data_IF_526703706314
#
_entry.id   IF_526703706314
#
_cell.length_a   1.000
_cell.length_b   1.000
_cell.length_c   1.000
_cell.angle_alpha   90.00
_cell.angle_beta   90.00
_cell.angle_gamma   90.00
#
_symmetry.space_group_name_H-M   'P 1'
#
loop_
_entity.id
_entity.type
_entity.pdbx_description
1 polymer ?
#
# COMPACT_ATOMS: atom_id res chain seq x y z
N UNK A 1 -20.40 2.85 0.68
CA UNK A 1 -19.13 2.96 1.63
C UNK A 1 -18.51 4.08 2.45
N UNK A 2 -20.05 4.93 2.99
CA UNK A 2 -19.44 5.44 4.08
C UNK A 2 -19.64 4.44 5.47
N UNK A 3 -21.29 3.78 5.39
CA UNK A 3 -21.90 3.37 6.57
C UNK A 3 -20.92 2.27 6.45
N UNK A 4 -20.21 1.59 5.87
CA UNK A 4 -19.20 0.61 5.99
C UNK A 4 -17.52 0.78 7.04
N UNK A 5 -17.41 2.16 6.75
CA UNK A 5 -16.15 2.79 7.32
C UNK A 5 -17.00 3.14 8.70
N UNK A 6 -17.98 3.51 9.11
CA UNK A 6 -18.82 3.66 9.96
C UNK A 6 -18.46 2.59 10.99
N UNK A 7 -18.86 1.26 10.57
CA UNK A 7 -18.93 -0.18 11.04
C UNK A 7 -17.80 -0.37 11.46
N UNK A 8 -16.65 -0.38 10.61
CA UNK A 8 -15.36 -0.73 10.65
C UNK A 8 -14.69 0.05 11.53
N UNK A 9 -14.95 1.41 11.60
CA UNK A 9 -13.80 2.59 12.09
C UNK A 9 -12.92 3.24 11.57
N UNK A 10 -13.14 3.02 10.02
CA UNK A 10 -12.11 3.22 9.28
C UNK A 10 -12.24 4.85 8.76
N UNK A 11 -11.63 5.78 9.49
CA UNK A 11 -11.36 7.57 9.05
C UNK A 11 -11.12 7.46 8.02
N UNK A 12 -12.00 8.81 7.66
CA UNK A 12 -11.77 9.18 5.72
C UNK A 12 -12.25 10.63 5.77
N UNK A 13 -11.80 11.36 4.65
CA UNK A 13 -11.65 12.67 4.22
C UNK A 13 -13.20 13.08 3.23
N UNK A 14 -13.66 13.96 3.62
CA UNK A 14 -15.07 14.44 2.93
C UNK A 14 -14.43 14.93 1.49
N UNK A 15 -14.19 14.63 0.40
CA UNK A 15 -14.33 15.72 -0.53
C UNK A 15 -15.18 17.06 -1.03
N UNK A 16 -14.96 18.06 -1.50
CA UNK A 16 -16.04 19.19 -1.96
C UNK A 16 -16.16 18.15 -3.54
N UNK A 17 -16.45 17.21 -4.19
CA UNK A 17 -16.05 16.51 -5.38
C UNK A 17 -14.87 16.38 -6.16
N UNK A 18 -15.71 16.47 -7.47
CA UNK A 18 -14.51 15.84 -8.26
C UNK A 18 -13.38 17.35 -8.69
N UNK A 19 -12.96 17.61 -7.91
CA UNK A 19 -11.92 19.00 -7.67
C UNK A 19 -10.38 18.81 -7.87
N UNK A 20 -9.80 18.42 -9.27
CA UNK A 20 -8.29 18.25 -8.97
C UNK A 20 -8.04 19.91 -8.72
N UNK A 21 -8.30 20.97 -9.19
CA UNK A 21 -7.74 22.03 -8.90
C UNK A 21 -8.56 23.26 -8.83
N UNK A 22 -8.08 24.68 -8.42
CA UNK A 22 -8.91 25.91 -8.28
C UNK A 22 -9.74 26.19 -9.33
N UNK A 23 -10.81 26.41 -9.42
CA UNK A 23 -11.87 27.08 -10.09
C UNK A 23 -13.08 28.20 -10.04
N UNK A 24 -13.33 28.82 -10.83
CA UNK A 24 -13.81 30.16 -10.48
C UNK A 24 -15.34 30.24 -10.93
N UNK A 25 -15.90 31.59 -11.09
CA UNK A 25 -17.16 31.42 -11.32
C UNK A 25 -18.25 30.43 -10.94
N UNK A 26 -19.21 30.18 -11.78
CA UNK A 26 -20.47 29.29 -11.77
C UNK A 26 -19.60 27.80 -11.11
N UNK A 27 -18.46 27.24 -11.82
CA UNK A 27 -18.08 26.20 -11.07
C UNK A 27 -17.82 26.43 -10.11
N UNK A 28 -17.02 27.06 -9.12
CA UNK A 28 -16.73 27.32 -7.72
C UNK A 28 -17.94 27.34 -7.10
N UNK A 29 -19.15 28.05 -7.75
CA UNK A 29 -20.42 28.00 -7.11
C UNK A 29 -21.21 26.82 -6.96
N UNK A 30 -20.88 26.21 -7.78
CA UNK A 30 -21.65 24.45 -8.09
C UNK A 30 -20.62 23.61 -6.98
N UNK A 31 -19.28 24.17 -6.84
CA UNK A 31 -18.08 23.54 -6.30
C UNK A 31 -18.95 23.83 -4.32
N UNK A 32 -19.51 24.92 -3.88
CA UNK A 32 -19.70 25.09 -2.90
C UNK A 32 -21.06 24.68 -2.43
N UNK A 33 -22.03 23.90 -3.90
CA UNK A 33 -23.33 23.83 -3.14
C UNK A 33 -22.99 22.03 -2.80
N UNK A 34 -21.83 21.37 -4.17
CA UNK A 34 -21.83 20.03 -3.58
C UNK A 34 -21.38 19.91 -2.24
N UNK A 35 -20.88 20.97 -1.91
CA UNK A 35 -19.43 20.75 -0.46
C UNK A 35 -20.90 20.83 0.43
N UNK A 36 -22.09 21.91 0.36
CA UNK A 36 -23.02 21.78 1.36
C UNK A 36 -24.07 20.67 1.00
N UNK A 37 -24.27 20.36 0.32
CA UNK A 37 -25.07 19.13 0.44
C UNK A 37 -24.13 17.82 1.07
N UNK A 38 -23.27 17.06 0.23
CA UNK A 38 -22.28 17.02 1.19
C UNK A 38 -21.79 16.50 2.42
N UNK A 39 -22.02 18.13 3.01
CA UNK A 39 -21.95 18.34 4.74
C UNK A 39 -23.15 17.77 4.93
N UNK A 40 -24.70 18.13 4.74
CA UNK A 40 -25.98 18.13 5.21
C UNK A 40 -25.92 16.83 5.41
N UNK A 41 -25.37 15.78 3.93
CA UNK A 41 -25.89 13.87 4.25
C UNK A 41 -25.28 13.49 5.01
N UNK A 42 -23.90 14.25 4.92
CA UNK A 42 -22.76 12.97 5.92
C UNK A 42 -22.11 13.61 7.11
N UNK A 43 -22.95 14.39 7.57
CA UNK A 43 -22.25 15.40 8.97
C UNK A 43 -22.49 14.36 9.96
N UNK A 44 -23.14 13.32 9.76
CA UNK A 44 -23.58 12.49 11.20
C UNK A 44 -22.58 11.53 10.94
N UNK A 45 -21.99 11.07 10.39
CA UNK A 45 -21.10 10.06 9.70
C UNK A 45 -20.29 10.14 10.84
N UNK A 46 -19.40 8.85 11.51
CA UNK A 46 -18.40 9.06 12.88
C UNK A 46 -17.02 9.36 11.79
N UNK A 47 -17.01 8.36 10.78
CA UNK A 47 -15.88 8.15 10.19
C UNK A 47 -15.39 9.36 9.30
N UNK A 48 -15.97 10.24 9.07
CA UNK A 48 -15.72 11.49 8.70
C UNK A 48 -15.01 12.24 9.46
N UNK A 49 -13.96 12.61 9.50
CA UNK A 49 -13.18 13.12 10.30
C UNK A 49 -12.44 15.10 9.96
N UNK A 50 -12.38 15.15 8.58
CA UNK A 50 -12.22 16.47 8.06
C UNK A 50 -12.69 16.07 6.44
N UNK A 51 -12.73 18.01 6.36
CA UNK A 51 -13.62 18.03 4.87
C UNK A 51 -12.52 18.68 4.14
N UNK A 52 -12.08 17.88 3.02
CA UNK A 52 -11.32 18.71 2.06
C UNK A 52 -11.78 18.95 0.75
N UNK A 53 -11.04 20.65 0.34
CA UNK A 53 -11.64 21.59 -0.82
C UNK A 53 -11.57 21.38 -2.20
N UNK A 54 -10.62 20.24 -1.74
CA UNK A 54 -10.48 19.83 -3.41
C UNK A 54 -8.54 18.86 -3.26
N UNK A 55 -8.48 18.50 -4.53
CA UNK A 55 -7.53 17.24 -4.93
C UNK A 55 -6.13 18.27 -4.65
N UNK A 56 -6.52 19.88 -4.88
CA UNK A 56 -5.07 20.62 -5.06
C UNK A 56 -5.50 21.64 -3.80
N UNK A 57 -4.63 22.74 -4.29
CA UNK A 57 -4.87 23.88 -2.81
C UNK A 57 -6.32 24.82 -3.71
N UNK A 58 -6.71 25.73 -2.82
CA UNK A 58 -7.68 26.40 -3.56
C UNK A 58 -7.19 28.03 -2.99
N UNK A 59 -7.63 28.99 -3.49
CA UNK A 59 -7.73 30.46 -2.85
C UNK A 59 -8.33 30.71 -1.21
N UNK A 60 -7.27 31.64 -0.78
CA UNK A 60 -7.74 32.04 0.47
C UNK A 60 -9.24 32.37 0.69
N UNK A 61 -9.81 32.98 -0.04
CA UNK A 61 -10.96 33.13 0.03
C UNK A 61 -12.02 32.13 -0.52
N UNK A 62 -11.60 31.29 -1.30
CA UNK A 62 -12.56 30.12 -1.54
C UNK A 62 -12.25 29.45 -0.23
N UNK A 63 -11.16 28.85 0.52
CA UNK A 63 -10.99 28.19 1.76
C UNK A 63 -11.95 28.85 2.80
N UNK A 64 -12.21 30.49 2.68
CA UNK A 64 -13.01 30.94 3.64
C UNK A 64 -14.40 30.90 3.11
N UNK A 65 -14.72 30.49 2.32
CA UNK A 65 -16.14 29.86 1.56
C UNK A 65 -16.22 28.79 2.02
N UNK A 66 -15.50 27.66 2.03
CA UNK A 66 -15.58 26.49 2.51
C UNK A 66 -15.88 26.24 3.66
N UNK A 67 -14.84 27.17 4.53
CA UNK A 67 -15.26 27.11 6.03
C UNK A 67 -16.67 27.45 6.74
N UNK A 68 -16.87 28.61 5.57
CA UNK A 68 -18.63 29.00 6.24
C UNK A 68 -18.97 27.71 5.96
N UNK A 69 -19.09 27.74 5.04
CA UNK A 69 -20.43 26.22 4.57
C UNK A 69 -20.29 25.18 6.13
N UNK A 70 -19.28 25.08 6.23
CA UNK A 70 -18.94 23.91 7.45
C UNK A 70 -19.23 24.23 8.72
N UNK A 71 -19.14 25.71 8.94
CA UNK A 71 -19.55 26.44 10.47
C UNK A 71 -20.80 26.58 10.15
N UNK A 72 -21.66 26.61 9.29
CA UNK A 72 -23.21 26.88 9.26
C UNK A 72 -23.92 25.16 9.12
N UNK A 73 -23.49 24.33 8.38
CA UNK A 73 -24.23 22.76 8.44
C UNK A 73 -23.63 22.63 9.07
N UNK A 74 -22.09 22.00 9.74
CA UNK A 74 -21.69 21.18 10.69
C UNK A 74 -20.51 22.09 11.63
N UNK A 75 -21.33 22.76 13.04
CA UNK A 75 -20.76 23.43 13.66
C UNK A 75 -20.76 23.05 14.93
N UNK A 76 -20.92 21.33 15.09
CA UNK A 76 -20.85 20.66 16.42
C UNK A 76 -19.56 19.75 16.09
N UNK A 77 -19.55 19.36 14.64
CA UNK A 77 -18.48 18.21 14.43
C UNK A 77 -17.21 18.86 14.57
N UNK A 78 -16.88 19.67 14.57
CA UNK A 78 -14.75 19.28 14.48
C UNK A 78 -14.50 19.47 14.05
N UNK A 79 -14.98 19.17 12.51
CA UNK A 79 -14.05 18.72 11.88
C UNK A 79 -13.27 19.47 10.76
N UNK A 80 -12.07 19.67 10.95
CA UNK A 80 -11.04 20.44 10.46
C UNK A 80 -11.26 21.05 8.86
N UNK A 81 -11.13 22.08 8.07
CA UNK A 81 -11.23 22.16 6.52
C UNK A 81 -9.85 22.55 5.89
N UNK A 82 -9.52 21.72 4.93
CA UNK A 82 -8.05 22.05 4.53
C UNK A 82 -8.26 21.26 2.77
N UNK A 83 -7.43 21.52 2.41
CA UNK A 83 -6.65 21.22 1.14
C UNK A 83 -5.27 20.70 1.03
N UNK A 84 -4.88 20.08 -0.26
CA UNK A 84 -3.43 19.76 -0.44
C UNK A 84 -2.84 20.74 -0.58
N UNK A 85 -1.44 20.99 -0.35
CA UNK A 85 -0.74 22.16 -0.98
C UNK A 85 -1.05 23.34 0.03
N UNK A 86 -1.85 23.52 0.99
CA UNK A 86 -2.24 24.39 1.70
C UNK A 86 -1.56 24.72 3.45
N UNK A 87 -0.39 23.87 3.46
CA UNK A 87 0.37 23.73 4.44
C UNK A 87 0.77 25.84 4.63
N UNK A 88 1.11 26.52 4.38
CA UNK A 88 1.08 27.73 4.10
C UNK A 88 -0.09 28.58 3.93
N UNK A 89 -1.08 28.28 4.28
CA UNK A 89 -2.01 28.88 3.88
C UNK A 89 -2.79 29.12 5.12
N UNK A 90 -3.01 30.23 5.84
CA UNK A 90 -3.82 30.51 7.55
C UNK A 90 -4.71 30.27 7.56
N UNK A 91 -6.06 30.39 6.71
CA UNK A 91 -7.22 30.31 6.25
C UNK A 91 -7.62 28.51 5.98
N UNK A 92 -6.66 28.11 5.98
CA UNK A 92 -7.02 26.29 6.15
C UNK A 92 -6.84 26.08 7.20
N UNK A 93 -7.07 24.91 7.96
CA UNK A 93 -6.77 24.41 8.99
C UNK A 93 -6.10 23.19 9.00
N UNK A 94 -5.81 22.33 8.07
CA UNK A 94 -4.66 21.95 7.54
C UNK A 94 -4.14 21.43 6.71
N UNK A 95 -3.20 21.05 5.89
CA UNK A 95 -2.90 20.96 4.55
C UNK A 95 -2.19 19.58 4.19
N UNK A 96 -2.70 19.11 2.98
CA UNK A 96 -2.48 17.88 2.60
C UNK A 96 -0.77 17.64 1.66
N UNK A 97 -0.26 16.88 2.23
CA UNK A 97 0.94 16.33 0.98
C UNK A 97 0.72 15.01 0.41
N UNK A 98 1.85 14.92 -0.99
CA UNK A 98 1.46 13.78 -1.63
C UNK A 98 2.39 12.75 -1.11
N UNK A 99 3.50 13.01 -1.37
CA UNK A 99 5.17 12.28 -1.35
C UNK A 99 5.89 12.56 0.04
N UNK A 100 5.90 13.41 -0.09
CA UNK A 100 6.73 13.57 1.66
C UNK A 100 6.16 14.26 2.93
N UNK A 101 6.58 14.07 3.74
CA UNK A 101 6.66 14.35 4.84
C UNK A 101 7.05 16.07 4.89
N UNK A 102 5.99 16.92 5.24
CA UNK A 102 6.05 18.79 4.84
C UNK A 102 6.81 18.70 6.20
N UNK A 103 7.91 19.89 6.42
CA UNK A 103 8.57 20.68 7.05
C UNK A 103 7.80 21.68 7.71
N UNK A 104 6.87 21.89 7.65
CA UNK A 104 5.44 22.31 8.60
C UNK A 104 5.49 22.54 9.98
N UNK A 105 6.03 23.83 10.87
CA UNK A 105 5.72 23.50 12.31
C UNK A 105 3.77 24.39 12.38
N UNK A 106 3.53 25.09 11.77
CA UNK A 106 2.45 25.25 11.88
C UNK A 106 1.34 24.74 11.57
N UNK A 107 0.95 24.20 10.80
CA UNK A 107 -0.39 23.78 10.02
C UNK A 107 -0.63 22.15 10.48
N UNK A 108 -1.31 21.14 10.66
CA UNK A 108 -1.55 20.02 10.93
C UNK A 108 -1.46 19.32 9.33
N UNK A 109 -0.50 18.58 9.11
CA UNK A 109 -0.15 17.73 8.17
C UNK A 109 -0.99 16.48 7.37
N UNK A 110 -1.47 15.78 6.93
CA UNK A 110 -2.33 15.36 6.43
C UNK A 110 -1.51 14.41 4.96
N UNK A 111 -0.81 13.25 4.72
CA UNK A 111 -0.12 12.63 3.67
C UNK A 111 -1.43 11.91 3.31
N UNK A 112 -1.80 12.68 1.89
CA UNK A 112 -3.09 12.28 1.09
C UNK A 112 -2.65 11.16 0.10
N UNK A 113 -1.39 10.80 0.04
CA UNK A 113 -1.20 10.10 -1.21
C UNK A 113 0.27 9.42 -0.71
N UNK A 114 0.39 9.07 0.13
CA UNK A 114 1.83 8.55 0.45
C UNK A 114 2.29 7.15 -0.32
N UNK A 115 3.31 7.44 -0.93
CA UNK A 115 3.63 5.58 -1.40
C UNK A 115 3.08 5.66 -3.04
N UNK A 116 2.81 6.87 -3.19
CA UNK A 116 2.07 6.80 -4.30
C UNK A 116 3.18 6.66 -6.03
N UNK A 117 4.30 7.10 -6.01
CA UNK A 117 5.39 7.40 -7.16
C UNK A 117 5.77 5.68 -7.47
N UNK A 118 5.66 4.74 -6.54
CA UNK A 118 6.13 3.36 -6.65
C UNK A 118 5.14 2.56 -7.97
N UNK A 119 5.26 3.18 -8.82
CA UNK A 119 3.93 2.99 -9.96
C UNK A 119 4.19 3.38 -11.22
N UNK A 120 2.99 3.84 -12.09
CA UNK A 120 3.63 3.92 -13.30
C UNK A 120 3.80 6.02 -13.70
N UNK A 121 4.27 6.68 -12.80
CA UNK A 121 4.20 7.54 -12.92
C UNK A 121 5.40 8.73 -12.90
N UNK A 122 6.07 9.49 -13.97
CA UNK A 122 7.11 10.14 -14.03
C UNK A 122 7.24 10.27 -12.38
N UNK A 123 8.08 10.72 -11.64
CA UNK A 123 8.93 11.61 -10.62
C UNK A 123 8.76 12.78 -10.54
N UNK A 124 7.72 13.75 -9.99
CA UNK A 124 6.94 15.43 -9.89
C UNK A 124 7.48 15.50 -8.62
N UNK A 125 8.75 15.29 -7.81
CA UNK A 125 9.00 16.30 -6.80
C UNK A 125 9.77 17.23 -6.98
N UNK A 126 9.78 17.71 -8.35
CA UNK A 126 10.20 19.02 -8.73
C UNK A 126 9.74 20.50 -7.92
N UNK A 127 8.66 19.64 -7.81
CA UNK A 127 7.34 20.71 -7.16
C UNK A 127 6.77 20.54 -5.52
N UNK A 128 7.33 19.55 -4.85
CA UNK A 128 7.40 19.14 -3.72
C UNK A 128 8.30 19.61 -2.77
N UNK A 129 8.33 19.82 -1.23
CA UNK A 129 9.35 19.60 -0.78
C UNK A 129 9.91 18.49 0.19
N UNK A 130 10.96 18.16 0.69
CA UNK A 130 11.81 18.92 -0.25
C UNK A 130 11.90 18.57 -1.66
N UNK A 131 12.48 19.54 -2.72
CA UNK A 131 12.41 19.60 -4.07
C UNK A 131 13.46 18.60 -4.60
N UNK A 132 13.13 17.23 -5.43
CA UNK A 132 14.25 16.33 -6.12
C UNK A 132 13.66 16.60 -7.19
N UNK A 133 15.25 16.43 -7.76
CA UNK A 133 15.29 16.48 -9.31
C UNK A 133 14.90 15.14 -9.63
N UNK A 134 14.70 14.98 -10.82
CA UNK A 134 14.35 13.52 -11.46
C UNK A 134 15.97 12.84 -11.32
N UNK A 135 15.05 11.44 -11.16
CA UNK A 135 16.07 10.20 -10.71
C UNK A 135 16.78 10.53 -8.88
N UNK A 136 16.39 11.14 -7.91
CA UNK A 136 16.65 11.79 -6.84
C UNK A 136 15.35 10.57 -5.99
N UNK A 137 14.91 9.70 -6.51
CA UNK A 137 13.67 9.63 -5.33
C UNK A 137 13.90 7.89 -5.43
N UNK A 138 12.97 7.16 -5.07
CA UNK A 138 13.06 6.01 -4.43
C UNK A 138 14.16 5.19 -4.82
N UNK A 139 14.80 3.68 -4.42
CA UNK A 139 15.63 2.91 -4.57
C UNK A 139 15.28 2.55 -5.85
N UNK A 140 14.00 2.48 -6.24
CA UNK A 140 13.46 1.26 -7.42
C UNK A 140 13.44 2.38 -9.13
N UNK A 141 13.53 3.72 -8.57
CA UNK A 141 13.50 4.53 -10.51
C UNK A 141 14.27 4.28 -11.28
N UNK A 142 14.13 4.66 -12.10
CA UNK A 142 14.29 3.68 -13.74
C UNK A 142 14.14 3.04 -14.09
N UNK A 143 13.23 1.89 -13.08
CA UNK A 143 12.22 0.64 -13.18
C UNK A 143 11.45 0.53 -13.58
N UNK A 144 10.38 -0.52 -14.73
CA UNK A 144 9.32 -0.47 -15.16
C UNK A 144 8.25 -0.43 -14.29
N UNK A 145 7.18 0.11 -14.22
CA UNK A 145 6.21 -0.10 -13.15
C UNK A 145 6.05 -1.60 -12.83
N UNK A 146 5.84 -2.61 -13.06
CA UNK A 146 5.62 -3.69 -13.48
C UNK A 146 7.00 -4.18 -12.84
N UNK A 147 8.07 -3.92 -12.70
CA UNK A 147 8.83 -4.43 -11.43
C UNK A 147 9.05 -4.24 -10.27
N UNK A 148 8.50 -3.39 -9.78
CA UNK A 148 8.45 -3.39 -8.06
C UNK A 148 6.91 -3.14 -7.92
N UNK A 149 6.00 -2.67 -8.77
CA UNK A 149 4.39 -2.94 -7.92
C UNK A 149 4.05 -4.09 -7.82
N UNK A 150 4.45 -5.31 -8.34
CA UNK A 150 3.35 -6.51 -7.49
C UNK A 150 4.21 -6.98 -6.35
N UNK A 151 3.87 -8.06 -6.37
CA UNK A 151 4.89 -9.52 -4.81
C UNK A 151 6.09 -8.88 -5.24
N UNK A 152 6.34 -8.18 -4.63
CA UNK A 152 8.30 -8.03 -4.60
C UNK A 152 8.72 -7.64 -3.34
N UNK A 153 9.80 -8.54 -3.28
CA UNK A 153 10.43 -8.21 -1.85
C UNK A 153 10.69 -6.90 -1.50
N UNK A 154 11.61 -5.71 -2.58
CA UNK A 154 11.73 -4.62 -2.38
C UNK A 154 10.34 -3.49 -2.19
N UNK A 155 9.58 -4.04 -2.83
CA UNK A 155 7.82 -3.21 -2.35
C UNK A 155 8.09 -3.27 -0.85
N UNK A 156 7.55 -4.36 -0.42
CA UNK A 156 7.52 -4.45 1.06
C UNK A 156 8.25 -3.98 1.51
N UNK A 157 10.32 -3.75 1.16
CA UNK A 157 10.88 -2.97 1.82
C UNK A 157 10.94 -1.53 2.06
N UNK A 158 10.44 -0.95 0.49
CA UNK A 158 10.10 0.47 0.99
C UNK A 158 9.16 1.07 1.45
N UNK A 159 8.03 0.15 1.77
CA UNK A 159 6.93 0.55 1.96
C UNK A 159 7.03 0.76 3.61
N UNK A 160 8.44 -0.20 4.24
CA UNK A 160 8.39 -0.13 5.46
C UNK A 160 9.81 1.38 5.92
N UNK A 161 10.51 1.42 4.78
CA UNK A 161 11.08 2.76 4.74
C UNK A 161 10.16 3.98 4.52
N UNK A 162 9.08 4.13 3.93
CA UNK A 162 8.59 5.15 4.15
C UNK A 162 7.86 5.44 5.01
N UNK A 163 7.08 4.54 6.20
CA UNK A 163 6.94 4.34 7.35
C UNK A 163 7.58 4.88 7.96
N UNK A 164 8.87 4.26 8.02
CA UNK A 164 9.87 5.22 9.25
C UNK A 164 9.93 6.45 9.36
N UNK A 165 10.21 7.20 7.75
CA UNK A 165 9.81 8.59 7.74
C UNK A 165 8.29 9.12 8.11
N UNK A 166 7.02 8.74 8.78
CA UNK A 166 6.11 9.23 9.51
C UNK A 166 7.05 8.97 10.98
N UNK A 167 7.48 7.17 11.34
CA UNK A 167 7.06 7.14 12.69
C UNK A 167 8.27 8.27 13.54
N UNK A 168 9.34 8.59 12.52
CA UNK A 168 10.04 9.71 13.05
C UNK A 168 9.60 10.52 13.11
N UNK A 169 8.61 11.72 12.73
CA UNK A 169 8.00 12.29 13.03
C UNK A 169 6.44 12.71 13.63
N UNK A 170 6.54 11.80 14.16
CA UNK A 170 5.29 11.27 14.70
C UNK A 170 4.70 12.14 15.96
N UNK A 171 4.00 12.59 16.37
CA UNK A 171 3.70 13.39 17.45
C UNK A 171 4.36 12.97 18.85
N UNK A 172 4.69 14.57 19.40
CA UNK A 172 5.24 14.21 20.71
C UNK A 172 6.96 14.31 20.15
N UNK A 173 7.41 14.49 19.00
CA UNK A 173 9.13 14.31 18.56
C UNK A 173 9.20 16.11 18.70
N UNK A 174 8.40 16.78 18.63
CA UNK A 174 8.55 18.48 18.34
C UNK A 174 8.75 18.58 17.57
N UNK A 175 9.10 17.87 15.91
CA UNK A 175 9.55 18.24 14.74
C UNK A 175 9.01 18.84 13.97
N UNK A 176 7.83 18.42 13.59
CA UNK A 176 6.40 18.56 12.51
C UNK A 176 5.10 18.13 13.19
N UNK A 177 4.11 18.70 12.53
CA UNK A 177 3.00 18.85 12.89
C UNK A 177 2.40 17.46 11.90
N UNK A 178 2.61 16.38 11.81
CA UNK A 178 1.97 15.25 10.96
C UNK A 178 1.09 14.36 11.93
N UNK A 179 0.04 14.50 11.12
CA UNK A 179 -1.65 13.37 11.57
C UNK A 179 -1.38 12.41 11.00
N UNK A 180 -0.94 11.40 10.13
CA UNK A 180 -0.71 10.20 9.30
C UNK A 180 -0.69 10.74 8.50
N UNK A 181 -1.04 9.92 7.40
CA UNK A 181 -1.69 9.89 5.70
C UNK A 181 -2.65 8.24 5.54
N UNK A 182 -2.89 8.59 4.18
CA UNK A 182 -3.38 7.43 3.51
C UNK A 182 -2.28 7.05 1.83
N UNK A 183 -2.11 5.98 2.41
CA UNK A 183 -1.40 5.42 0.77
C UNK A 183 -2.28 5.15 -0.24
N UNK A 184 -1.75 5.29 -0.98
CA UNK A 184 -2.42 5.15 -2.35
C UNK A 184 -1.36 4.08 -3.01
N UNK A 185 -1.88 3.24 -3.73
CA UNK A 185 -3.43 2.65 -3.47
C UNK A 185 -3.66 1.28 -2.19
N UNK A 186 -4.17 1.18 -1.40
CA UNK A 186 -4.97 -0.25 -0.90
C UNK A 186 -4.52 -1.29 -1.98
N UNK A 187 -5.21 -1.76 -2.70
CA UNK A 187 -5.37 -2.47 -3.34
C UNK A 187 -4.94 -2.40 -5.03
N UNK A 188 -4.32 -3.32 -5.75
CA UNK A 188 -4.40 -2.91 -7.13
C UNK A 188 -5.57 -2.47 -7.81
N UNK A 189 -5.61 -1.80 -8.82
CA UNK A 189 -6.86 -2.11 -9.93
C UNK A 189 -6.06 -2.07 -11.41
N UNK A 190 -6.86 -2.15 -12.24
CA UNK A 190 -7.08 -2.33 -13.88
C UNK A 190 -7.36 -1.01 -14.78
N UNK A 191 -7.79 -0.16 -13.67
CA UNK A 191 -8.66 0.82 -14.36
C UNK A 191 -8.12 2.89 -14.13
N UNK A 192 -6.67 2.46 -13.93
CA UNK A 192 -5.75 3.79 -13.74
C UNK A 192 -4.77 3.87 -14.91
N UNK A 193 -5.43 4.23 -15.95
CA UNK A 193 -4.21 4.63 -16.82
C UNK A 193 -3.46 5.68 -16.89
N UNK A 194 -2.10 5.85 -17.01
CA UNK A 194 -1.32 6.60 -17.26
C UNK A 194 -0.35 6.70 -17.85
N UNK A 195 -0.99 6.47 -19.30
CA UNK A 195 0.31 6.47 -20.23
C UNK A 195 0.90 5.14 -21.01
N UNK A 196 1.23 4.14 -19.59
CA UNK A 196 1.85 3.21 -19.85
C UNK A 196 1.56 2.02 -19.78
N UNK A 197 0.65 1.84 -18.86
CA UNK A 197 -0.61 0.52 -18.91
C UNK A 197 -1.51 0.79 -18.47
N UNK A 198 -2.41 -0.01 -18.54
CA UNK A 198 -3.64 0.07 -17.78
C UNK A 198 -4.55 -0.57 -16.75
N UNK A 199 -3.19 -0.49 -15.76
CA UNK A 199 -3.36 -1.21 -14.07
C UNK A 199 -2.16 -0.41 -13.21
N UNK A 200 -2.43 -0.44 -11.89
CA UNK A 200 -1.63 0.06 -10.93
C UNK A 200 -1.47 -0.88 -10.07
N UNK A 201 0.00 -1.75 -9.93
CA UNK A 201 0.19 -2.77 -9.55
C UNK A 201 1.12 -2.47 -7.83
N UNK A 202 1.04 -1.02 -7.34
CA UNK A 202 1.46 -0.43 -6.10
C UNK A 202 0.34 -0.46 -4.42
N UNK A 203 -0.71 -1.48 -4.48
CA UNK A 203 -1.47 -1.86 -3.89
C UNK A 203 -0.92 -2.95 -2.65
N UNK A 204 -1.02 -2.79 -1.40
CA UNK A 204 -0.87 -3.85 -0.65
C UNK A 204 -1.65 -4.85 -0.60
N UNK A 205 -2.73 -4.97 -1.27
CA UNK A 205 -3.42 -6.42 -1.93
C UNK A 205 -3.28 -6.39 -3.74
N UNK A 206 -3.71 -7.59 -4.22
CA UNK A 206 -3.69 -7.31 -5.33
C UNK A 206 -5.43 -7.06 -5.61
N UNK A 207 -5.64 -7.19 -6.86
CA UNK A 207 -7.07 -6.55 -7.38
C UNK A 207 -8.19 -7.17 -6.90
N UNK A 208 -7.94 -8.45 -6.67
CA UNK A 208 -8.70 -9.52 -5.59
C UNK A 208 -8.99 -9.56 -4.07
N UNK A 209 -8.18 -8.07 -3.68
CA UNK A 209 -7.95 -8.09 -2.34
C UNK A 209 -7.19 -8.97 -0.88
N UNK A 210 -6.22 -10.15 -2.10
CA UNK A 210 -5.83 -11.16 -1.46
C UNK A 210 -4.25 -10.24 -1.01
N UNK A 211 -3.25 -10.35 0.32
CA UNK A 211 -2.36 -9.63 0.73
C UNK A 211 -1.18 -10.03 0.26
N UNK A 212 -0.69 -9.23 -0.19
CA UNK A 212 0.88 -9.18 -0.99
C UNK A 212 1.74 -8.89 0.70
N UNK A 213 2.68 -9.21 0.91
CA UNK A 213 4.09 -9.28 1.31
C UNK A 213 4.17 -7.96 1.76
N UNK A 214 3.56 -6.92 1.24
CA UNK A 214 4.03 -5.33 1.67
C UNK A 214 2.49 -4.98 2.58
N UNK A 215 1.37 -5.90 2.40
CA UNK A 215 0.61 -5.94 3.26
C UNK A 215 0.97 -6.81 4.75
N UNK A 216 1.48 -7.84 4.89
CA UNK A 216 2.29 -8.13 6.22
C UNK A 216 3.40 -7.10 7.11
N UNK A 217 3.92 -7.01 5.45
CA UNK A 217 5.46 -5.92 6.73
C UNK A 217 4.89 -4.73 7.01
N UNK A 218 3.32 -4.09 6.33
CA UNK A 218 2.87 -2.85 7.25
C UNK A 218 2.18 -3.42 8.29
N UNK A 219 1.67 -4.35 8.26
CA UNK A 219 1.00 -4.42 9.52
C UNK A 219 1.87 -5.06 10.97
N UNK A 220 2.92 -5.81 10.48
CA UNK A 220 4.49 -5.63 11.42
C UNK A 220 4.75 -4.50 11.98
N UNK A 221 4.73 -3.33 11.32
CA UNK A 221 5.26 -1.96 11.69
C UNK A 221 4.11 -1.21 12.27
N UNK A 222 2.98 -1.49 11.50
CA UNK A 222 1.72 -0.87 12.69
C UNK A 222 1.69 -1.23 13.99
N UNK A 223 1.69 -3.04 14.00
CA UNK A 223 1.98 -3.19 15.61
C UNK A 223 3.10 -2.75 16.19
N UNK A 224 4.20 -2.52 15.57
CA UNK A 224 4.80 -1.78 16.57
C UNK A 224 5.06 -0.80 16.74
N UNK A 225 4.35 0.19 15.79
CA UNK A 225 4.44 1.58 16.25
C UNK A 225 2.35 1.77 17.60
N UNK A 226 2.13 1.20 17.15
CA UNK A 226 0.68 1.55 17.87
C UNK A 226 0.09 0.75 18.69
N UNK A 227 0.28 -0.76 18.81
CA UNK A 227 0.24 -1.77 19.65
C UNK A 227 1.33 -2.32 20.21
N UNK A 228 2.14 -1.68 20.63
CA UNK A 228 4.02 -1.92 21.16
C UNK A 228 4.27 -3.35 21.92
N UNK A 229 2.75 -4.19 22.40
CA UNK A 229 2.95 -5.28 23.13
C UNK A 229 2.38 -6.32 22.21
N UNK A 230 2.22 -6.22 20.95
CA UNK A 230 1.83 -7.07 20.01
C UNK A 230 3.51 -7.18 19.24
N UNK A 231 4.40 -8.43 19.80
CA UNK A 231 5.84 -9.04 18.46
C UNK A 231 5.02 -9.32 17.79
N UNK A 232 5.66 -9.05 16.47
CA UNK A 232 5.19 -9.69 15.44
C UNK A 232 7.04 -10.01 14.74
N UNK A 233 6.78 -10.74 13.60
CA UNK A 233 7.83 -11.00 13.14
C UNK A 233 7.45 -11.65 11.43
N UNK A 234 7.87 -11.05 10.48
CA UNK A 234 7.44 -11.58 9.18
C UNK A 234 8.52 -11.83 8.32
N UNK A 235 8.60 -12.97 7.39
CA UNK A 235 10.21 -13.08 6.80
C UNK A 235 9.41 -12.66 4.94
N UNK A 236 9.81 -11.82 4.31
CA UNK A 236 9.47 -11.13 2.68
C UNK A 236 9.55 -11.97 2.12
N UNK A 237 8.75 -12.43 1.02
CA UNK A 237 8.95 -13.49 0.21
C UNK A 237 8.69 -14.63 0.02
N UNK A 238 9.41 -15.62 -0.49
CA UNK A 238 8.88 -16.89 -0.09
C UNK A 238 10.40 -18.03 -0.19
N UNK A 239 10.83 -19.04 0.00
CA UNK A 239 11.71 -19.42 0.58
C UNK A 239 11.48 -20.88 -1.29
N UNK A 240 11.85 -20.42 -2.09
CA UNK A 240 11.45 -22.20 -3.39
C UNK A 240 12.34 -21.21 -4.81
N UNK A 241 13.66 -21.51 -4.36
CA UNK A 241 14.47 -21.29 -5.28
C UNK A 241 15.02 -22.50 -6.19
N UNK A 242 15.76 -21.55 -7.87
CA UNK A 242 16.36 -23.12 -8.12
C UNK A 242 17.45 -23.78 -7.34
N UNK A 243 17.99 -24.72 -7.03
CA UNK A 243 19.44 -25.31 -6.40
C UNK A 243 20.48 -24.17 -6.74
N UNK A 244 21.39 -23.48 -6.03
CA UNK A 244 22.48 -22.72 -6.27
C UNK A 244 21.99 -21.18 -6.64
N UNK A 245 20.99 -20.92 -6.36
CA UNK A 245 20.09 -20.05 -6.37
C UNK A 245 21.04 -19.10 -5.25
N UNK A 246 21.47 -17.47 -4.96
CA UNK A 246 22.02 -16.88 -3.90
C UNK A 246 21.09 -15.62 -4.37
N UNK A 247 20.09 -15.21 -3.15
CA UNK A 247 19.52 -14.24 -2.83
C UNK A 247 20.17 -12.97 -2.19
N UNK A 248 19.94 -12.30 -3.26
CA UNK A 248 21.01 -10.72 -3.13
C UNK A 248 20.58 -10.16 -1.65
N UNK A 249 19.44 -10.40 -1.38
CA UNK A 249 18.73 -9.35 -0.49
C UNK A 249 17.80 -10.65 0.60
N UNK A 250 17.65 -10.85 1.79
CA UNK A 250 16.99 -11.15 2.49
C UNK A 250 16.26 -10.26 3.49
N UNK A 251 15.00 -9.87 3.66
CA UNK A 251 14.12 -8.59 4.30
C UNK A 251 13.33 -9.50 5.45
N UNK A 252 13.58 -8.96 6.57
CA UNK A 252 12.81 -9.72 7.30
C UNK A 252 11.96 -8.60 8.50
N UNK A 253 10.70 -8.12 8.59
CA UNK A 253 10.34 -7.16 9.22
C UNK A 253 10.18 -7.53 10.73
N UNK A 254 9.91 -6.77 11.68
CA UNK A 254 10.15 -7.42 13.30
C UNK A 254 9.85 -5.87 14.20
N UNK A 255 8.97 -6.39 15.09
CA UNK A 255 9.12 -5.42 15.99
C UNK A 255 10.02 -5.88 16.97
N UNK A 256 10.75 -6.76 16.94
CA UNK A 256 11.89 -6.64 18.21
C UNK A 256 13.03 -6.13 17.93
N UNK A 257 14.30 -5.68 18.73
CA UNK A 257 15.51 -5.14 19.08
C UNK A 257 16.17 -5.99 18.23
N UNK A 258 16.68 -7.17 17.79
CA UNK A 258 17.17 -7.18 16.79
C UNK A 258 16.58 -9.42 16.62
N UNK A 259 17.26 -9.33 15.07
CA UNK A 259 16.88 -10.83 14.59
C UNK A 259 17.57 -11.66 14.06
N UNK A 260 17.54 -12.74 14.55
CA UNK A 260 18.32 -13.78 13.86
C UNK A 260 18.11 -14.53 13.07
N UNK A 261 18.86 -14.89 11.71
CA UNK A 261 18.25 -15.72 10.77
C UNK A 261 18.46 -17.19 10.46
N UNK A 262 17.94 -18.02 10.53
CA UNK A 262 18.88 -19.54 10.35
C UNK A 262 17.96 -19.99 8.83
N UNK A 263 18.76 -21.04 8.24
CA UNK A 263 18.64 -22.16 7.00
C UNK A 263 18.87 -23.23 7.70
N UNK A 264 18.10 -24.00 7.86
CA UNK A 264 17.81 -25.58 8.15
C UNK A 264 18.54 -25.68 9.70
N UNK A 265 18.39 -24.77 10.57
CA UNK A 265 18.95 -24.86 11.77
C UNK A 265 19.85 -24.04 11.87
N UNK A 266 20.75 -23.75 10.93
CA UNK A 266 21.98 -23.13 11.11
C UNK A 266 21.78 -21.76 11.02
N UNK A 267 22.50 -20.76 12.14
CA UNK A 267 22.20 -19.42 11.78
C UNK A 267 23.16 -18.40 10.80
N UNK A 268 22.83 -17.56 10.11
CA UNK A 268 23.35 -16.86 9.23
C UNK A 268 23.70 -15.70 10.21
N UNK A 269 23.53 -15.42 11.46
CA UNK A 269 23.62 -14.35 12.38
C UNK A 269 22.68 -13.32 12.44
N UNK A 270 22.84 -12.33 12.98
CA UNK A 270 21.93 -10.91 13.08
C UNK A 270 21.96 -10.28 12.00
N UNK A 271 20.75 -9.98 11.70
CA UNK A 271 20.55 -9.13 10.76
C UNK A 271 21.43 -7.45 10.55
N UNK A 272 21.43 -6.86 9.64
CA UNK A 272 21.63 -5.58 10.04
C UNK A 272 20.32 -4.77 9.96
N UNK A 273 19.82 -3.98 11.51
CA UNK A 273 18.47 -3.33 11.48
C UNK A 273 18.99 -1.79 10.64
N UNK A 274 17.62 -1.51 10.13
CA UNK A 274 17.44 -0.49 9.22
C UNK A 274 15.92 0.03 9.30
N UNK A 275 16.32 1.73 9.37
CA UNK A 275 14.09 2.24 9.64
C UNK A 275 13.43 1.36 10.43
N UNK A 276 14.12 1.14 11.71
CA UNK A 276 13.36 0.82 12.79
C UNK A 276 12.91 -0.44 12.98
N UNK A 277 12.74 -1.48 11.83
CA UNK A 277 11.84 -2.72 11.60
C UNK A 277 12.32 -3.23 10.51
N UNK A 278 13.05 -2.76 9.82
CA UNK A 278 14.05 -3.52 8.73
C UNK A 278 14.86 -4.23 9.07
N UNK A 279 15.17 -5.22 8.97
CA UNK A 279 16.14 -6.28 9.25
C UNK A 279 16.91 -6.91 7.77
N UNK A 280 17.87 -7.28 6.94
CA UNK A 280 18.68 -7.65 6.14
C UNK A 280 19.70 -8.02 6.18
N UNK A 281 19.75 -9.50 5.07
CA UNK A 281 21.26 -9.97 4.88
C UNK A 281 20.97 -10.25 3.81
N UNK A 282 22.11 -10.03 3.28
CA UNK A 282 23.05 -10.20 2.07
C UNK A 282 23.71 -10.97 1.35
N UNK A 283 23.47 -11.69 0.15
CA UNK A 283 23.95 -12.74 -0.64
C UNK A 283 23.82 -14.15 0.64
N UNK A 284 21.93 -14.22 0.36
CA UNK A 284 21.79 -15.60 1.32
C UNK A 284 21.71 -16.70 0.22
N UNK A 285 22.66 -17.96 0.41
CA UNK A 285 22.64 -18.82 -0.47
C UNK A 285 21.24 -19.51 0.08
N UNK A 286 20.39 -20.08 -1.30
CA UNK A 286 19.06 -20.75 -1.06
C UNK A 286 19.49 -22.22 -0.65
N UNK A 287 19.56 -23.01 0.34
CA UNK A 287 19.43 -24.27 0.40
C UNK A 287 17.29 -24.94 1.04
N UNK A 288 17.16 -25.85 0.16
CA UNK A 288 15.89 -26.17 0.43
C UNK A 288 15.14 -26.79 1.76
N UNK A 289 14.21 -26.29 2.28
CA UNK A 289 14.14 -26.92 3.78
C UNK A 289 14.03 -25.23 4.92
N UNK A 290 13.82 -25.32 5.69
CA UNK A 290 12.97 -24.21 6.59
C UNK A 290 14.03 -22.50 6.85
N UNK A 291 13.73 -21.77 6.20
CA UNK A 291 14.10 -20.38 6.75
C UNK A 291 13.16 -20.16 8.26
N UNK A 292 13.76 -19.92 8.88
CA UNK A 292 13.34 -19.13 10.53
C UNK A 292 13.94 -18.00 10.46
N UNK A 293 13.23 -17.08 11.16
CA UNK A 293 13.35 -15.43 11.50
C UNK A 293 13.26 -15.57 13.34
N UNK A 294 14.07 -15.52 14.20
CA UNK A 294 13.80 -15.19 15.80
C UNK A 294 14.27 -13.95 15.90
N UNK A 295 13.25 -13.10 16.59
CA UNK A 295 13.24 -12.02 17.43
C UNK A 295 13.18 -11.99 18.66
N UNK A 296 14.25 -11.23 18.84
CA UNK A 296 14.72 -10.68 20.33
C UNK A 296 14.41 -9.40 20.80
N UNK A 297 14.28 -9.15 21.99
CA UNK A 297 14.13 -8.25 22.76
C UNK A 297 14.81 -8.01 23.92
N UNK A 298 15.37 -6.92 24.20
CA UNK A 298 16.53 -6.61 25.67
C UNK A 298 15.31 -6.06 26.49
N UNK A 299 15.30 -6.54 28.24
CA UNK A 299 14.71 -5.87 29.33
C UNK A 299 15.42 -4.80 29.40
N UNK A 300 14.70 -3.72 29.30
CA UNK A 300 14.60 -2.30 29.76
C UNK A 300 14.00 -1.89 31.20
N UNK A 301 14.13 -2.54 31.97
CA UNK A 301 13.53 -2.61 33.84
C UNK A 301 14.89 -2.62 34.44
N UNK A 302 15.69 -3.51 33.73
CA UNK A 302 17.10 -3.58 34.19
C UNK A 302 18.21 -2.33 33.92
N UNK A 303 17.88 -1.27 34.65
CA UNK A 303 18.66 0.24 34.82
C UNK A 303 19.98 0.01 34.87
N UNK A 304 20.58 -0.77 36.19
CA UNK A 304 21.56 -1.39 36.69
C UNK A 304 22.52 -1.93 35.74
N UNK A 305 22.31 -2.92 35.14
CA UNK A 305 23.42 -3.96 34.64
C UNK A 305 23.90 -3.36 33.34
N UNK A 306 25.37 -2.32 32.97
CA UNK A 306 25.73 -2.09 31.88
C UNK A 306 26.09 -2.70 31.00
N UNK A 307 26.06 -4.78 31.30
CA UNK A 307 26.82 -5.29 30.97
C UNK A 307 26.35 -6.98 30.63
N UNK A 308 25.07 -6.57 30.56
CA UNK A 308 24.39 -7.94 30.19
C UNK A 308 22.74 -7.71 30.09
N UNK A 309 22.13 -7.23 29.72
CA UNK A 309 20.78 -7.30 29.12
C UNK A 309 19.88 -8.82 28.56
N UNK A 310 18.91 -9.04 29.32
CA UNK A 310 19.05 -9.83 29.51
C UNK A 310 17.79 -9.87 28.16
N UNK A 311 18.26 -11.13 27.30
CA UNK A 311 17.74 -11.37 26.05
C UNK A 311 16.74 -12.17 25.45
N UNK A 312 15.76 -11.84 25.39
CA UNK A 312 14.14 -12.70 25.34
C UNK A 312 13.53 -12.91 23.87
N UNK A 313 13.63 -14.04 23.91
CA UNK A 313 13.30 -14.33 22.32
C UNK A 313 11.61 -14.28 22.69
N UNK A 314 10.88 -12.74 21.16
CA UNK A 314 9.73 -12.45 21.10
C UNK A 314 9.03 -12.87 20.28
N UNK A 315 9.45 -13.44 19.35
CA UNK A 315 8.31 -13.78 18.28
C UNK A 315 9.54 -14.61 17.08
N UNK A 316 8.81 -15.44 16.36
CA UNK A 316 9.14 -16.35 15.41
C UNK A 316 8.44 -16.58 14.26
N UNK A 317 9.15 -15.96 13.14
CA UNK A 317 8.59 -16.56 11.62
C UNK A 317 9.55 -17.89 10.99
N UNK A 318 8.58 -18.46 10.13
CA UNK A 318 9.37 -19.27 9.45
C UNK A 318 8.42 -19.58 8.11
N UNK A 319 9.42 -19.63 7.42
CA UNK A 319 8.87 -20.43 5.72
C UNK A 319 9.48 -21.77 5.27
N UNK A 320 8.88 -22.91 4.68
CA UNK A 320 9.37 -23.94 4.78
C UNK A 320 9.26 -24.12 2.72
N UNK A 321 10.25 -25.00 2.27
CA UNK A 321 10.38 -24.81 0.78
C UNK A 321 9.51 -25.65 0.73
N UNK A 322 8.23 -25.77 -0.67
CA UNK A 322 7.26 -26.50 -1.16
C UNK A 322 8.11 -28.16 -1.37
N UNK A 323 7.14 -29.41 -1.58
CA UNK A 323 7.79 -30.04 -2.09
C UNK A 323 7.46 -30.22 -4.01
N UNK A 324 7.27 -31.37 -4.72
CA UNK A 324 6.84 -31.19 -5.85
C UNK A 324 5.23 -30.81 -5.49
N UNK A 325 4.21 -30.12 -6.52
CA UNK A 325 2.66 -30.33 -6.46
C UNK A 325 1.85 -31.35 -6.20
N UNK A 326 1.11 -30.97 -5.79
CA UNK A 326 0.78 -32.62 -5.17
C UNK A 326 -0.92 -32.51 -5.87
N UNK A 327 -1.58 -31.32 -5.55
CA UNK A 327 -2.65 -30.45 -5.45
C UNK A 327 -3.43 -29.50 -5.54
N UNK A 328 -4.49 -29.09 -6.28
CA UNK A 328 -4.98 -27.66 -5.71
C UNK A 328 -6.00 -27.42 -4.80
N UNK A 329 -5.63 -26.40 -3.75
CA UNK A 329 -6.04 -26.16 -3.11
C UNK A 329 -7.29 -25.15 -3.34
N UNK A 330 -8.66 -25.05 -2.87
CA UNK A 330 -9.59 -24.20 -2.88
C UNK A 330 -9.88 -23.41 -1.54
N UNK A 331 -9.66 -22.28 -1.33
CA UNK A 331 -10.21 -21.50 -0.14
C UNK A 331 -11.36 -20.17 -0.28
N UNK A 332 -12.46 -20.50 0.34
CA UNK A 332 -13.62 -19.59 -0.28
C UNK A 332 -13.55 -18.18 1.25
N UNK A 333 -13.75 -16.89 0.63
CA UNK A 333 -13.30 -15.92 0.99
C UNK A 333 -15.05 -15.19 0.88
N UNK A 334 -15.17 -14.90 1.70
CA UNK A 334 -16.88 -14.92 1.85
C UNK A 334 -17.78 -13.90 3.25
N UNK A 335 -18.27 -13.28 2.87
CA UNK A 335 -18.95 -12.77 4.07
C UNK A 335 -18.83 -13.35 5.23
N UNK A 336 -18.47 -12.88 6.54
CA UNK A 336 -18.42 -13.07 7.72
C UNK A 336 -19.74 -13.92 8.05
N UNK A 337 -20.28 -13.70 7.93
CA UNK A 337 -22.32 -13.57 7.92
C UNK A 337 -22.49 -15.00 7.21
N UNK A 338 -21.33 -15.44 6.36
CA UNK A 338 -22.17 -16.87 5.63
C UNK A 338 -22.63 -16.05 3.64
N UNK A 339 -22.67 -16.82 2.96
CA UNK A 339 -22.58 -17.02 1.78
C UNK A 339 -23.98 -17.37 1.46
N UNK A 340 -24.77 -16.15 0.87
CA UNK A 340 -25.99 -15.81 1.21
C UNK A 340 -26.62 -15.87 -0.85
N UNK A 341 -27.58 -16.90 -0.97
CA UNK A 341 -28.02 -16.43 -2.45
C UNK A 341 -29.52 -15.68 -2.83
N UNK A 342 -28.72 -14.69 -3.01
CA UNK A 342 -29.70 -13.35 -2.93
C UNK A 342 -29.65 -12.62 -4.27
N UNK A 343 -28.82 -13.34 -5.55
CA UNK A 343 -28.65 -13.10 -6.73
C UNK A 343 -27.43 -11.49 -6.75
N UNK A 344 -27.14 -11.08 -5.62
CA UNK A 344 -26.23 -9.85 -5.09
C UNK A 344 -24.66 -10.48 -4.38
N UNK A 345 -24.75 -10.98 -3.69
CA UNK A 345 -23.68 -11.99 -3.06
C UNK A 345 -22.68 -12.35 -3.58
N UNK A 346 -21.34 -12.30 -3.74
CA UNK A 346 -20.78 -13.24 -4.14
C UNK A 346 -19.59 -13.24 -3.45
N UNK A 347 -18.74 -14.82 -3.73
CA UNK A 347 -17.27 -15.59 -2.84
C UNK A 347 -16.75 -15.45 -3.61
N UNK A 348 -15.14 -14.75 -3.21
CA UNK A 348 -13.89 -15.79 -3.85
C UNK A 348 -13.50 -16.49 -3.52
N UNK A 349 -12.97 -17.40 -4.85
CA UNK A 349 -12.31 -18.60 -4.48
C UNK A 349 -10.47 -18.17 -4.61
N UNK A 350 -10.55 -18.04 -3.84
CA UNK A 350 -8.41 -18.18 -3.80
C UNK A 350 -7.91 -19.76 -4.06
N UNK A 351 -7.43 -19.75 -5.35
CA UNK A 351 -6.67 -21.34 -5.79
C UNK A 351 -5.60 -21.38 -5.67
N UNK A 352 -4.70 -22.19 -4.77
CA UNK A 352 -3.03 -22.89 -4.87
C UNK A 352 -2.75 -23.69 -5.46
N UNK A 353 -1.90 -24.06 -6.11
CA UNK A 353 -1.18 -25.21 -6.37
C UNK A 353 -0.31 -25.15 -5.07
N UNK A 354 -0.92 -26.74 -4.32
CA UNK A 354 0.51 -27.12 -2.99
C UNK A 354 0.75 -28.11 -2.82
N UNK A 355 2.10 -28.70 -2.60
CA UNK A 355 2.34 -29.98 -2.22
C UNK A 355 1.56 -30.77 -1.28
N UNK A 356 2.54 -31.79 -0.96
CA UNK A 356 1.38 -33.11 -0.37
C UNK A 356 1.08 -32.87 1.09
N UNK A 357 2.09 -31.47 1.46
CA UNK A 357 2.24 -31.16 3.18
C UNK A 357 0.95 -30.03 3.03
N UNK A 358 0.56 -29.64 2.06
CA UNK A 358 -0.25 -28.11 2.06
C UNK A 358 0.32 -27.25 1.77
N UNK A 359 1.70 -27.31 1.84
CA UNK A 359 2.45 -25.54 1.24
C UNK A 359 2.54 -25.46 -0.02
N UNK A 360 1.96 -24.11 -0.63
CA UNK A 360 2.01 -23.09 -1.24
C UNK A 360 3.64 -23.33 -2.59
N UNK A 361 3.23 -24.12 -3.96
CA UNK A 361 4.21 -24.05 -5.01
C UNK A 361 4.39 -22.53 -5.93
N UNK A 362 5.07 -21.79 -4.99
CA UNK A 362 4.81 -20.26 -5.47
C UNK A 362 5.51 -20.71 -7.31
N UNK A 363 6.20 -21.34 -7.98
CA UNK A 363 6.89 -21.53 -9.22
C UNK A 363 6.03 -21.95 -9.61
N UNK A 364 5.32 -23.16 -9.11
CA UNK A 364 3.86 -23.55 -10.34
C UNK A 364 3.42 -22.63 -11.15
N UNK A 365 3.66 -22.77 -12.21
CA UNK A 365 2.43 -21.97 -13.51
C UNK A 365 1.66 -22.59 -14.52
N UNK A 366 1.51 -24.20 -13.99
CA UNK A 366 0.32 -24.33 -14.91
C UNK A 366 -0.53 -24.12 -14.80
N UNK A 367 -1.98 -24.23 -16.03
CA UNK A 367 -2.88 -23.83 -16.77
C UNK A 367 -3.92 -24.79 -15.50
N UNK A 368 -5.00 -23.79 -14.69
CA UNK A 368 -5.90 -24.17 -13.87
C UNK A 368 -7.14 -23.81 -14.80
N UNK A 369 -7.91 -24.79 -15.22
CA UNK A 369 -8.92 -25.03 -15.59
C UNK A 369 -10.45 -25.13 -14.64
N UNK A 370 -11.33 -24.02 -14.92
CA UNK A 370 -12.29 -24.06 -13.73
C UNK A 370 -13.55 -24.38 -14.61
N UNK A 371 -14.34 -25.98 -13.63
CA UNK A 371 -15.48 -26.15 -13.88
C UNK A 371 -16.64 -25.36 -12.54
N UNK A 372 -17.38 -25.23 -13.13
CA UNK A 372 -18.90 -24.90 -11.61
C UNK A 372 -20.02 -25.34 -12.21
N UNK A 373 -20.94 -25.98 -11.04
CA UNK A 373 -22.54 -26.15 -11.37
C UNK A 373 -23.04 -25.81 -9.98
N UNK A 374 -24.20 -25.49 -10.37
CA UNK A 374 -25.45 -24.80 -9.72
C UNK A 374 -25.97 -23.60 -10.31
N UNK A 375 -26.61 -22.92 -9.56
CA UNK A 375 -27.45 -21.69 -9.82
C UNK A 375 -26.42 -20.31 -9.05
N UNK A 376 -25.16 -20.34 -10.03
CA UNK A 376 -24.13 -19.20 -9.97
C UNK A 376 -23.72 -18.75 -11.06
N UNK A 377 -23.18 -17.75 -11.53
CA UNK A 377 -22.94 -16.75 -12.26
C UNK A 377 -21.19 -16.69 -11.86
N UNK A 378 -19.92 -17.21 -13.25
CA UNK A 378 -19.37 -16.91 -13.14
C UNK A 378 -18.99 -15.47 -13.69
N UNK A 379 -18.30 -14.64 -12.62
CA UNK A 379 -18.13 -13.20 -12.77
C UNK A 379 -17.02 -13.25 -13.83
N UNK A 380 -15.57 -14.04 -13.27
CA UNK A 380 -14.24 -13.72 -13.71
C UNK A 380 -13.09 -14.29 -12.80
N UNK A 381 -12.06 -14.67 -13.34
CA UNK A 381 -10.61 -14.79 -12.93
C UNK A 381 -9.82 -13.96 -12.66
N UNK A 382 -8.75 -13.97 -12.28
CA UNK A 382 -7.68 -13.10 -12.16
C UNK A 382 -6.28 -14.13 -11.25
N UNK A 383 -5.44 -14.18 -12.24
CA UNK A 383 -4.55 -15.00 -12.13
C UNK A 383 -2.88 -14.25 -11.90
N UNK A 384 -1.99 -14.12 -10.72
CA UNK A 384 -0.75 -13.42 -10.68
C UNK A 384 0.06 -14.25 -11.36
N UNK A 385 0.48 -13.84 -12.87
CA UNK A 385 1.64 -14.17 -13.41
C UNK A 385 2.90 -14.71 -13.35
N UNK A 386 3.65 -15.52 -13.03
CA UNK A 386 4.86 -15.83 -12.77
C UNK A 386 6.09 -14.88 -13.54
N UNK A 387 7.16 -14.69 -12.87
CA UNK A 387 8.34 -13.46 -13.32
C UNK A 387 8.55 -13.43 -15.25
N UNK A 388 8.25 -14.57 -15.48
CA UNK A 388 8.69 -14.99 -17.35
C UNK A 388 7.06 -14.66 -17.77
N UNK A 389 6.30 -14.52 -17.09
CA UNK A 389 4.93 -14.27 -17.80
C UNK A 389 4.46 -12.92 -17.87
N UNK A 390 5.16 -12.00 -16.51
CA UNK A 390 4.93 -10.59 -16.62
C UNK A 390 5.62 -10.04 -17.63
N UNK A 391 7.14 -10.48 -17.98
CA UNK A 391 8.02 -9.78 -18.57
C UNK A 391 7.18 -9.97 -20.08
N UNK A 392 6.51 -11.26 -20.53
CA UNK A 392 6.05 -11.38 -21.83
C UNK A 392 5.07 -10.70 -21.67
N UNK A 393 3.71 -10.15 -20.97
CA UNK A 393 2.96 -9.07 -20.96
C UNK A 393 3.55 -7.80 -21.17
N UNK A 394 4.46 -7.78 -20.46
CA UNK A 394 5.16 -6.31 -20.43
C UNK A 394 5.80 -5.63 -22.17
N UNK A 395 6.13 -6.73 -22.53
CA UNK A 395 7.18 -6.94 -24.19
C UNK A 395 5.78 -6.50 -25.09
N UNK A 396 4.23 -7.22 -24.43
CA UNK A 396 3.62 -6.69 -25.19
C UNK A 396 2.73 -5.50 -25.26
N UNK A 397 2.44 -5.26 -24.05
CA UNK A 397 2.02 -4.21 -23.72
C UNK A 397 2.59 -2.77 -24.28
N UNK A 398 3.92 -2.77 -24.19
CA UNK A 398 4.90 -2.12 -24.91
C UNK A 398 5.14 -2.17 -26.59
N UNK A 399 4.80 -3.03 -27.18
CA UNK A 399 4.32 -3.08 -28.45
C UNK A 399 3.13 -2.46 -28.80
N UNK A 400 2.33 -1.85 -27.66
CA UNK A 400 0.72 -1.76 -27.97
C UNK A 400 0.93 -0.41 -27.21
N UNK A 401 1.66 0.59 -27.23
CA UNK A 401 2.37 1.84 -27.09
C UNK A 401 2.05 2.42 -28.10
N UNK A 402 0.50 3.18 -28.70
CA UNK A 402 0.42 3.53 -29.83
C UNK A 402 2.03 5.02 -30.51
N UNK A 403 2.37 4.56 -31.66
CA UNK A 403 2.70 5.55 -31.42
C UNK A 403 2.58 6.72 -31.48
N UNK A 404 2.99 7.88 -31.03
CA UNK A 404 2.22 9.69 -31.02
C UNK A 404 2.75 10.08 -31.93
N UNK A 405 3.21 9.38 -33.18
CA UNK A 405 3.14 9.49 -35.03
C UNK A 405 2.30 9.05 -35.83
N UNK A 406 1.08 7.96 -34.96
CA UNK A 406 0.69 7.17 -35.83
C UNK A 406 -0.89 8.26 -36.44
N UNK A 407 -0.60 8.31 -38.09
CA UNK A 407 -1.45 8.82 -38.70
C UNK A 407 -2.98 8.16 -38.46
N UNK A 408 -3.62 8.86 -39.16
CA UNK A 408 -5.49 9.09 -38.93
C UNK A 408 -5.99 7.96 -39.99
N UNK A 409 -5.34 7.80 -40.88
CA UNK A 409 -5.10 6.21 -41.97
C UNK A 409 -4.90 4.98 -40.40
N UNK A 410 -3.93 4.86 -40.25
CA UNK A 410 -3.20 4.28 -39.55
C UNK A 410 -4.09 3.55 -38.35
N UNK A 411 -4.68 4.78 -37.56
CA UNK A 411 -5.83 4.54 -36.32
C UNK A 411 -6.45 3.94 -37.04
N UNK A 412 -7.72 4.20 -37.75
CA UNK A 412 -8.92 3.59 -38.65
C UNK A 412 -8.33 2.31 -39.21
N UNK A 413 -7.28 1.63 -39.54
CA UNK A 413 -6.87 0.53 -40.17
C UNK A 413 -6.60 -0.60 -38.69
N UNK A 414 -5.89 0.23 -37.84
CA UNK A 414 -5.94 -1.05 -36.29
C UNK A 414 -7.51 -0.84 -35.59
N UNK A 415 -8.01 0.27 -35.62
CA UNK A 415 -9.63 0.14 -35.22
C UNK A 415 -10.35 -0.97 -35.91
N UNK A 416 -10.07 -0.77 -37.30
CA UNK A 416 -10.85 -2.02 -37.89
C UNK A 416 -10.23 -3.64 -37.97
N UNK A 417 -8.92 -3.88 -37.16
CA UNK A 417 -8.65 -5.16 -37.35
C UNK A 417 -8.90 -5.58 -35.70
N UNK A 418 -9.03 -4.95 -34.79
CA UNK A 418 -9.62 -5.01 -33.18
C UNK A 418 -11.23 -5.24 -33.73
#
# INVERSE_FOLDING_TARGET
>A
DIESCDRVGLIQAMPAGDAEKDVFDRRWEQRLELMKEAIIYNRNNPSIIFYESGNRGVSREHMLQMKAIRDEFDPHGGRASGSREMLNINEAEYGGEMLYINKSKKHPMWSMEYHRDEGLRKYWDEQSYPYHKEGDGPLYRGKPAFEYNHNMDTFAASMVERWFEYWQERPGTGKRVSDGGTKIIFSDTNTHHRGEANYRSSGVTDAMRIPKDAFFAHQVMWNGWVSPEKDATYIVGHWNYKPGTIKQTEYVVSTGDEVELFINGKSLGMGERSNQWLFTWKNVPFEAGKIEAVAYTYDKSDKKSKDAKTKKETSRYAIETAGEPHHIKLTSIQNPEGFKADGADMALIQVEVVDKQGRRCPLDNRTIHFNYQGEMEWIGGLATPNEETQKALAAKNQSLVVDKNETAEQKAARKAAD
#
